data_IF_479003512799
#
_entry.id   IF_479003512799
#
_cell.length_a   1.000
_cell.length_b   1.000
_cell.length_c   1.000
_cell.angle_alpha   90.00
_cell.angle_beta   90.00
_cell.angle_gamma   90.00
#
_symmetry.space_group_name_H-M   'P 1'
#
loop_
_entity.id
_entity.type
_entity.pdbx_description
1 polymer ?
#
# COMPACT_ATOMS: atom_id res chain seq x y z
N UNK A 1 18.08 4.05 -5.50
CA UNK A 1 17.28 2.55 -6.17
C UNK A 1 16.12 3.31 -6.78
N UNK A 2 15.68 3.01 -7.86
CA UNK A 2 14.44 3.26 -8.16
C UNK A 2 13.43 2.98 -7.40
N UNK A 3 11.91 3.49 -6.80
CA UNK A 3 11.32 2.95 -6.54
C UNK A 3 9.81 3.46 -6.22
N UNK A 4 8.51 2.81 -6.54
CA UNK A 4 7.20 3.00 -6.38
C UNK A 4 7.29 4.07 -5.62
N UNK A 5 5.95 5.42 -5.21
CA UNK A 5 5.83 6.04 -4.59
C UNK A 5 3.94 6.34 -4.76
N UNK A 6 3.53 5.71 -3.33
CA UNK A 6 2.01 5.19 -3.95
C UNK A 6 1.43 6.44 -2.29
N UNK A 7 0.89 7.38 -2.66
CA UNK A 7 0.48 8.81 -1.79
C UNK A 7 -1.13 8.89 -1.72
N UNK A 8 -1.49 8.36 -0.64
CA UNK A 8 -3.07 8.44 -0.27
C UNK A 8 -2.98 10.00 -0.10
N UNK A 9 -3.91 10.46 -0.50
CA UNK A 9 -4.10 12.30 -0.39
C UNK A 9 -5.97 12.80 0.17
N UNK A 10 -5.83 11.99 1.03
CA UNK A 10 -7.36 11.77 1.09
C UNK A 10 -7.48 13.21 2.46
N UNK A 11 -8.53 14.30 1.52
CA UNK A 11 -8.46 15.65 2.27
C UNK A 11 -9.03 15.72 3.27
N UNK A 12 -9.72 14.87 4.21
CA UNK A 12 -10.71 14.70 4.92
C UNK A 12 -9.26 13.79 6.13
N UNK A 13 -8.30 13.31 5.79
CA UNK A 13 -7.24 12.59 6.64
C UNK A 13 -6.30 13.23 6.66
N UNK A 14 -5.34 14.50 5.66
CA UNK A 14 -4.91 14.99 5.75
C UNK A 14 -4.80 16.92 5.89
N UNK A 15 -6.00 17.00 5.77
CA UNK A 15 -6.45 18.49 5.01
C UNK A 15 -5.68 19.04 3.97
N UNK A 16 -5.43 20.53 3.43
CA UNK A 16 -5.17 21.15 2.68
C UNK A 16 -3.86 21.64 2.50
N UNK A 17 -3.33 21.44 3.69
CA UNK A 17 -2.20 21.53 4.50
C UNK A 17 -0.27 21.16 3.74
N UNK A 18 -0.75 19.34 2.61
CA UNK A 18 0.57 19.14 2.21
C UNK A 18 0.26 19.56 0.66
N UNK A 19 1.41 20.32 0.17
CA UNK A 19 1.69 20.67 -1.40
C UNK A 19 2.42 18.82 -2.18
N UNK A 20 1.15 18.05 -2.34
CA UNK A 20 1.57 17.06 -3.06
C UNK A 20 2.13 16.82 -4.68
N UNK A 21 1.74 18.27 -5.15
CA UNK A 21 2.16 18.18 -6.34
C UNK A 21 3.56 18.84 -6.53
N UNK A 22 4.03 19.33 -5.36
CA UNK A 22 5.77 19.84 -4.77
C UNK A 22 6.29 18.56 -4.81
N UNK A 23 5.68 17.57 -3.77
CA UNK A 23 6.33 16.29 -3.72
C UNK A 23 6.57 15.29 -4.82
N UNK A 24 5.17 15.13 -5.25
CA UNK A 24 5.91 14.51 -6.75
C UNK A 24 6.31 14.85 -7.72
N UNK A 25 6.89 16.12 -8.07
CA UNK A 25 8.45 16.86 -8.45
C UNK A 25 8.74 16.30 -8.17
N UNK A 26 9.38 16.49 -6.74
CA UNK A 26 10.34 16.21 -6.30
C UNK A 26 11.17 14.77 -6.50
N UNK A 27 10.15 13.83 -6.07
CA UNK A 27 10.58 12.44 -6.23
C UNK A 27 10.61 12.05 -7.73
N UNK A 28 9.84 12.69 -8.58
CA UNK A 28 9.85 12.06 -10.24
C UNK A 28 11.49 12.09 -11.04
N UNK A 29 11.52 13.91 -10.35
CA UNK A 29 13.16 14.21 -11.08
C UNK A 29 14.42 13.17 -10.44
N UNK A 30 14.05 12.52 -9.10
CA UNK A 30 14.79 11.35 -8.80
C UNK A 30 14.58 9.88 -9.29
N UNK A 31 14.09 9.97 -10.67
CA UNK A 31 13.46 8.60 -11.66
C UNK A 31 12.68 7.93 -10.47
N UNK A 32 11.78 8.27 -8.93
CA UNK A 32 10.86 6.84 -8.44
C UNK A 32 9.59 7.79 -9.36
N UNK A 33 8.89 6.37 -9.22
CA UNK A 33 7.42 6.19 -9.83
C UNK A 33 6.42 7.22 -8.62
N UNK A 34 6.24 7.95 -8.79
CA UNK A 34 5.06 8.65 -8.19
C UNK A 34 3.47 8.69 -8.69
N UNK A 35 2.52 8.17 -7.72
CA UNK A 35 1.06 8.26 -8.15
C UNK A 35 0.17 8.65 -6.54
N UNK A 36 -0.23 10.13 -6.56
CA UNK A 36 -1.49 10.20 -6.28
C UNK A 36 -2.62 10.16 -6.28
N UNK A 37 -3.16 9.21 -4.75
CA UNK A 37 -4.29 8.70 -5.08
C UNK A 37 -5.34 9.28 -3.67
N UNK A 38 -6.58 10.03 -4.20
CA UNK A 38 -7.31 10.88 -3.45
C UNK A 38 -8.57 9.97 -2.40
N UNK A 39 -8.21 8.77 -2.73
CA UNK A 39 -8.85 7.87 -1.49
C UNK A 39 -8.87 6.00 -1.46
N UNK A 40 -7.17 5.90 -1.43
CA UNK A 40 -6.98 4.85 -1.60
C UNK A 40 -7.19 3.87 -0.41
N UNK A 41 -7.81 4.36 0.41
CA UNK A 41 -8.42 3.34 2.08
C UNK A 41 -9.86 2.58 1.29
N UNK A 42 -10.91 3.32 0.30
CA UNK A 42 -12.16 2.80 -0.31
C UNK A 42 -11.61 1.87 -1.58
N UNK A 43 -10.30 1.67 -1.86
CA UNK A 43 -9.57 0.97 -3.36
C UNK A 43 -9.28 -0.58 -2.52
N UNK A 44 -8.75 -0.56 -1.31
CA UNK A 44 -8.16 -1.61 -0.71
C UNK A 44 -9.29 -2.40 0.14
N UNK A 45 -10.63 -1.79 0.70
CA UNK A 45 -11.71 -2.00 0.79
C UNK A 45 -12.59 -3.09 -0.38
N UNK A 46 -12.49 -2.69 -1.65
CA UNK A 46 -13.18 -3.42 -2.39
C UNK A 46 -12.00 -3.99 -3.36
N UNK A 47 -10.76 -4.27 -2.65
CA UNK A 47 -10.05 -5.12 -3.22
C UNK A 47 -9.98 -5.27 -4.61
N UNK A 48 -10.07 -3.61 -5.19
CA UNK A 48 -10.04 -3.20 -7.25
C UNK A 48 -8.65 -3.18 -7.24
N UNK A 49 -7.70 -2.99 -5.95
CA UNK A 49 -6.09 -1.86 -6.58
C UNK A 49 -5.54 -3.33 -7.45
N UNK A 50 -5.55 -2.42 -8.67
CA UNK A 50 -4.30 -3.03 -9.71
C UNK A 50 -3.19 -2.25 -9.74
N UNK A 51 -2.26 -2.45 -9.23
CA UNK A 51 -1.13 -2.01 -9.42
C UNK A 51 -0.94 -0.58 -10.39
N UNK A 52 -1.24 0.11 -10.00
CA UNK A 52 -0.55 1.08 -11.03
C UNK A 52 0.22 1.88 -11.65
N UNK A 53 1.32 1.21 -11.32
CA UNK A 53 2.82 1.40 -11.69
C UNK A 53 3.13 0.61 -13.03
N UNK A 54 4.21 1.31 -13.53
CA UNK A 54 4.30 1.01 -15.15
C UNK A 54 5.30 -0.86 -14.81
N UNK A 55 5.90 -0.28 -13.19
CA UNK A 55 7.40 -1.44 -13.34
C UNK A 55 6.72 -1.84 -11.37
N UNK A 56 5.77 -2.56 -11.48
CA UNK A 56 4.60 -3.00 -10.19
C UNK A 56 5.61 -3.89 -9.51
N UNK A 57 6.69 -4.93 -9.80
CA UNK A 57 7.97 -5.37 -8.95
C UNK A 57 9.07 -4.75 -8.13
N UNK A 58 8.76 -3.29 -8.15
CA UNK A 58 9.91 -2.52 -7.64
C UNK A 58 9.37 -2.09 -6.18
N UNK A 59 10.71 -2.25 -5.14
CA UNK A 59 10.38 -1.78 -3.71
C UNK A 59 8.98 -0.50 -3.91
N UNK A 60 8.79 -0.56 -2.98
CA UNK A 60 6.84 0.18 -3.00
C UNK A 60 6.93 1.30 -1.42
N UNK A 61 6.86 2.58 -1.80
CA UNK A 61 6.45 3.23 -0.51
C UNK A 61 5.44 3.52 -0.48
N UNK A 62 4.29 3.74 0.45
CA UNK A 62 2.51 3.71 0.58
C UNK A 62 3.25 5.12 1.75
N UNK A 63 2.85 6.13 1.33
CA UNK A 63 2.65 7.44 2.36
C UNK A 63 0.91 7.84 2.07
N UNK A 64 1.07 7.15 3.98
CA UNK A 64 -0.75 7.72 4.65
C UNK A 64 -1.12 7.82 5.58
N UNK A 65 -1.59 6.88 6.09
CA UNK A 65 -1.59 6.93 7.46
C UNK A 65 -0.78 5.86 8.70
N UNK A 66 -1.21 5.73 9.17
CA UNK A 66 -0.15 4.97 10.24
C UNK A 66 0.21 3.04 9.81
N UNK A 67 1.23 2.58 9.96
CA UNK A 67 1.30 1.25 9.29
C UNK A 67 0.68 0.30 10.22
N UNK A 68 0.42 0.65 11.88
CA UNK A 68 -0.18 0.39 12.43
C UNK A 68 -2.06 -0.09 11.80
N UNK A 69 -2.02 0.72 11.56
CA UNK A 69 -4.27 0.53 10.13
C UNK A 69 -3.78 -0.21 9.31
N UNK A 70 -2.49 0.18 8.64
CA UNK A 70 -2.82 -0.18 7.08
C UNK A 70 -1.57 -1.23 6.39
N UNK A 71 -0.89 -1.60 7.36
CA UNK A 71 0.54 -2.78 7.12
C UNK A 71 -0.15 -3.90 6.80
N UNK A 72 -0.82 -4.71 7.35
CA UNK A 72 -1.39 -5.80 6.89
C UNK A 72 -2.32 -6.04 5.56
N UNK A 73 -2.61 -5.28 5.79
CA UNK A 73 -3.73 -5.12 3.73
C UNK A 73 -2.71 -3.99 2.74
N UNK A 74 -1.78 -2.64 2.67
CA UNK A 74 -0.94 -2.86 1.46
C UNK A 74 0.13 -4.07 1.54
N UNK A 75 0.86 -4.86 2.56
CA UNK A 75 2.01 -6.03 2.28
C UNK A 75 1.36 -6.68 1.51
N UNK A 76 0.00 -7.80 1.50
CA UNK A 76 -0.65 -8.26 0.98
C UNK A 76 -1.11 -7.89 -0.36
N UNK A 77 -1.04 -6.68 -0.74
CA UNK A 77 -1.55 -6.27 -2.37
C UNK A 77 -0.35 -5.67 -2.64
N UNK A 78 0.83 -5.91 -2.54
CA UNK A 78 1.83 -5.46 -3.56
C UNK A 78 3.05 -7.26 -3.46
N UNK A 79 3.65 -7.49 -4.63
CA UNK A 79 4.52 -8.34 -4.46
C UNK A 79 6.09 -7.99 -4.67
N UNK A 80 5.89 -6.53 -4.65
CA UNK A 80 7.53 -6.01 -3.93
C UNK A 80 7.32 -5.80 -2.47
N UNK A 81 8.65 -5.78 -1.40
CA UNK A 81 8.85 -4.83 -0.47
C UNK A 81 8.13 -3.71 -0.48
N UNK A 82 7.47 -3.60 0.33
CA UNK A 82 6.36 -2.13 1.12
C UNK A 82 7.06 -1.67 2.18
N UNK A 83 7.37 -0.66 2.42
CA UNK A 83 7.69 0.68 3.38
C UNK A 83 6.30 1.20 3.52
N UNK A 84 6.15 1.86 4.58
CA UNK A 84 5.21 2.86 5.21
C UNK A 84 5.49 4.14 5.39
N UNK A 85 5.38 5.41 4.89
CA UNK A 85 5.30 6.61 5.54
C UNK A 85 4.36 7.13 6.14
N UNK A 86 4.49 7.03 7.23
CA UNK A 86 3.27 7.96 8.10
C UNK A 86 3.23 9.32 7.86
N UNK A 87 2.34 10.24 7.19
CA UNK A 87 2.15 11.04 6.54
C UNK A 87 1.02 12.05 7.09
N UNK A 88 0.08 11.08 8.22
CA UNK A 88 -1.24 11.50 8.59
C UNK A 88 -0.55 11.93 9.97
N UNK A 89 -0.66 11.08 10.92
CA UNK A 89 -0.18 11.32 12.45
C UNK A 89 0.82 12.03 12.99
N UNK A 90 2.26 11.15 11.48
CA UNK A 90 3.35 11.92 12.28
C UNK A 90 3.52 13.41 11.46
N UNK A 91 2.85 13.77 10.59
CA UNK A 91 3.03 14.99 9.65
C UNK A 91 1.83 16.26 9.75
N UNK A 92 0.83 15.31 8.70
CA UNK A 92 -0.51 16.21 8.72
C UNK A 92 -1.11 16.63 9.67
N UNK A 93 -1.39 16.16 11.01
CA UNK A 93 -1.76 15.88 12.14
C UNK A 93 -0.91 16.50 13.31
N UNK A 94 -0.12 16.74 13.34
CA UNK A 94 1.28 17.36 13.88
C UNK A 94 1.91 18.04 13.79
N UNK A 95 1.67 18.85 12.06
CA UNK A 95 2.14 20.45 11.96
C UNK A 95 1.20 21.04 11.35
N UNK A 96 0.83 22.08 11.41
CA UNK A 96 -0.13 22.81 11.48
C UNK A 96 0.30 23.83 10.18
N UNK A 97 1.21 24.24 9.65
CA UNK A 97 1.62 25.14 9.48
C UNK A 97 2.36 24.81 7.79
N UNK A 98 1.35 24.97 6.60
CA UNK A 98 2.05 24.07 5.12
C UNK A 98 3.14 23.86 4.94
N UNK A 99 4.11 24.49 4.90
CA UNK A 99 5.15 24.76 4.30
C UNK A 99 6.48 23.66 5.28
N UNK A 100 6.19 23.76 6.63
CA UNK A 100 7.06 22.90 7.36
C UNK A 100 6.19 21.44 7.29
N UNK A 101 5.01 21.07 6.95
CA UNK A 101 4.27 20.27 6.87
C UNK A 101 4.35 19.44 5.82
N UNK A 102 4.98 20.33 4.89
CA UNK A 102 5.27 20.25 3.16
C UNK A 102 6.41 19.07 3.17
N UNK A 103 7.79 20.23 4.02
CA UNK A 103 8.84 19.84 4.01
C UNK A 103 8.98 18.71 5.07
N UNK A 104 8.50 18.10 5.78
CA UNK A 104 8.25 17.00 7.14
C UNK A 104 7.78 15.80 6.10
N UNK A 105 6.78 15.86 5.56
CA UNK A 105 5.96 14.86 4.48
C UNK A 105 7.15 14.35 3.68
N UNK A 106 7.99 15.50 3.13
CA UNK A 106 8.98 15.02 1.87
C UNK A 106 10.03 14.19 2.54
N UNK A 107 10.79 14.35 3.56
CA UNK A 107 11.34 13.79 4.30
C UNK A 107 11.18 12.38 5.21
N UNK A 108 10.26 12.50 5.21
CA UNK A 108 9.50 11.05 5.72
C UNK A 108 9.28 10.03 4.69
N UNK A 109 9.08 10.83 3.48
CA UNK A 109 8.94 9.87 2.21
C UNK A 109 10.84 9.13 1.63
N UNK A 110 10.91 10.10 1.78
CA UNK A 110 12.33 10.24 1.92
C UNK A 110 13.01 9.26 2.59
N UNK A 111 12.87 8.91 4.16
CA UNK A 111 13.28 8.04 4.90
C UNK A 111 12.73 6.78 4.65
N UNK A 112 11.54 6.68 4.06
CA UNK A 112 11.04 5.39 3.76
C UNK A 112 11.36 5.20 2.62
N UNK A 113 11.49 5.50 1.81
CA UNK A 113 12.44 4.88 0.32
C UNK A 113 13.90 5.05 0.91
N UNK A 114 14.86 5.23 1.61
CA UNK A 114 16.05 4.86 2.02
C UNK A 114 16.03 3.68 3.06
N UNK A 115 15.13 3.55 3.61
CA UNK A 115 14.70 2.01 4.44
C UNK A 115 14.33 0.95 3.95
N UNK A 116 13.62 1.37 2.49
CA UNK A 116 12.66 0.02 1.84
C UNK A 116 13.86 -1.12 1.42
N UNK A 117 15.10 -0.49 1.40
CA UNK A 117 16.00 -1.64 0.59
C UNK A 117 16.81 -2.43 1.69
N UNK A 118 16.51 -2.33 3.10
CA UNK A 118 16.53 -3.17 4.46
C UNK A 118 14.72 -4.10 4.17
N UNK A 119 14.00 -3.65 3.88
CA UNK A 119 12.72 -4.17 4.23
C UNK A 119 12.63 -5.62 3.26
N UNK A 120 12.09 -6.51 3.92
CA UNK A 120 11.81 -7.97 3.83
C UNK A 120 10.91 -8.05 2.96
N UNK A 121 10.61 -8.35 1.23
CA UNK A 121 9.05 -8.98 0.80
C UNK A 121 8.35 -9.24 1.91
N UNK A 122 7.21 -9.66 1.66
CA UNK A 122 5.98 -9.60 2.46
C UNK A 122 5.86 -11.57 2.15
N UNK A 123 6.28 -12.00 2.95
CA UNK A 123 5.58 -13.63 2.36
C UNK A 123 4.57 -14.22 2.98
N UNK A 124 2.92 -13.95 2.15
CA UNK A 124 1.86 -14.02 2.73
C UNK A 124 2.15 -15.91 3.93
N UNK A 125 1.62 -16.05 4.43
CA UNK A 125 1.44 -17.28 5.85
C UNK A 125 0.68 -18.64 4.79
N UNK A 126 0.97 -19.48 4.98
CA UNK A 126 0.32 -20.80 3.86
C UNK A 126 -1.25 -20.35 4.26
N UNK A 127 -2.36 -20.40 2.76
CA UNK A 127 -3.38 -20.26 3.42
C UNK A 127 -3.94 -21.68 3.55
N UNK A 128 -4.10 -21.80 4.25
CA UNK A 128 -4.40 -23.29 5.17
C UNK A 128 -5.82 -23.80 4.62
N UNK A 129 -6.80 -23.02 4.58
CA UNK A 129 -8.14 -22.73 4.58
C UNK A 129 -8.95 -22.59 2.87
N UNK A 130 -8.02 -22.03 2.04
CA UNK A 130 -7.88 -22.08 0.38
C UNK A 130 -6.92 -23.94 0.41
N UNK A 131 -6.09 -24.12 0.41
CA UNK A 131 -5.62 -25.83 0.65
C UNK A 131 -7.02 -26.68 1.01
N UNK A 132 -7.53 -26.69 2.45
CA UNK A 132 -8.49 -27.31 2.68
C UNK A 132 -9.56 -27.49 1.81
N UNK A 133 -10.04 -26.14 1.27
CA UNK A 133 -11.40 -26.05 0.73
C UNK A 133 -11.08 -27.02 -1.02
N UNK A 134 -9.84 -26.73 -1.75
CA UNK A 134 -9.34 -27.39 -2.80
C UNK A 134 -9.18 -28.79 -2.47
N UNK A 135 -9.05 -29.30 -1.07
CA UNK A 135 -8.99 -30.79 -0.42
C UNK A 135 -10.77 -31.38 -0.73
N UNK A 136 -11.46 -30.37 -0.36
CA UNK A 136 -12.95 -30.95 0.32
C UNK A 136 -13.53 -30.76 -1.63
N UNK A 137 -13.12 -29.99 -2.31
CA UNK A 137 -13.46 -29.73 -3.71
C UNK A 137 -13.18 -30.98 -4.32
N UNK A 138 -12.14 -31.45 -3.95
CA UNK A 138 -11.30 -32.45 -4.66
C UNK A 138 -12.29 -33.91 -4.18
N UNK A 139 -12.65 -34.20 -3.31
CA UNK A 139 -13.03 -35.19 -2.41
C UNK A 139 -14.36 -35.36 -3.27
N UNK A 140 -15.58 -34.05 -3.48
CA UNK A 140 -16.87 -34.57 -3.48
C UNK A 140 -16.93 -34.10 -4.92
N UNK A 141 -15.87 -33.70 -5.75
CA UNK A 141 -15.82 -34.45 -7.40
C UNK A 141 -15.07 -36.01 -7.42
N UNK A 142 -14.93 -36.44 -6.25
CA UNK A 142 -14.61 -38.17 -5.97
C UNK A 142 -15.75 -38.41 -6.14
N UNK A 143 -16.74 -38.44 -4.69
CA UNK A 143 -18.04 -38.81 -4.58
C UNK A 143 -19.12 -38.84 -5.74
N UNK A 144 -18.90 -37.71 -6.34
CA UNK A 144 -20.16 -37.55 -7.72
C UNK A 144 -21.05 -36.45 -6.73
N UNK A 145 -22.51 -36.71 -7.58
CA UNK A 145 -23.76 -36.16 -6.74
C UNK A 145 -24.50 -36.62 -5.75
N UNK A 146 -25.21 -36.36 -4.79
CA UNK A 146 -25.53 -36.81 -3.55
C UNK A 146 -26.16 -37.48 -4.01
N UNK A 147 -26.51 -39.15 -3.82
CA UNK A 147 -27.41 -40.24 -3.84
C UNK A 147 -28.90 -40.19 -3.26
N UNK A 148 -28.88 -39.39 -2.42
CA UNK A 148 -29.93 -39.47 -1.43
C UNK A 148 -31.32 -37.76 -1.85
N UNK A 149 -30.55 -37.60 -2.68
CA UNK A 149 -31.53 -36.25 -3.35
C UNK A 149 -31.53 -36.38 -5.23
N UNK A 150 -32.72 -37.03 -5.17
CA UNK A 150 -32.78 -37.43 -6.84
C UNK A 150 -34.36 -37.07 -6.21
#
# INVERSE_FOLDING_TARGET
>A
MKTNILICAKKECLGDIIDFPQIKKYFESKRHEVIIHENFCLEINNLKFISPFNVPKRPTVFAGCSPLVMENRIKTLFDAPVEIANIREQCSWACEEPDIATKLCKEIIYLAVNQIVYTKRYNPPDNVLKQKLAEYESVIKEIGPNPFKL
#
